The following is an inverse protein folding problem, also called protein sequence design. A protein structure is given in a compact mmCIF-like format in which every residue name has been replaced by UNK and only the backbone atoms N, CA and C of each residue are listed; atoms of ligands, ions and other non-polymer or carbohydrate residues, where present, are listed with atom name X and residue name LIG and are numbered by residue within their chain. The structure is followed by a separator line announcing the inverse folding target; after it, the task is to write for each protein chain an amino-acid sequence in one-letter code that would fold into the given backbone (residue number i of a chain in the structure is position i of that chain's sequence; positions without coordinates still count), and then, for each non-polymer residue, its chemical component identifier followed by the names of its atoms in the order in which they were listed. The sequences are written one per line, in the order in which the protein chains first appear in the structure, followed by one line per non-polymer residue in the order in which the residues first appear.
data_IF_616688399507
#
_entry.id   IF_616688399507
#
_cell.length_a   1.000
_cell.length_b   1.000
_cell.length_c   1.000
_cell.angle_alpha   90.00
_cell.angle_beta   90.00
_cell.angle_gamma   90.00
#
_symmetry.space_group_name_H-M   'P 1'
#
loop_
_entity.id
_entity.type
_entity.pdbx_description
1 polymer ?
#
# COMPACT_ATOMS: atom_id res chain seq x y z
N UNK A 1 21.77 -4.86 11.03
CA UNK A 1 21.46 -3.71 9.81
C UNK A 1 22.99 -3.13 9.36
N UNK A 2 22.63 -3.72 7.92
CA UNK A 2 23.78 -3.32 7.08
C UNK A 2 23.22 -2.06 5.55
N UNK A 3 23.53 -0.97 6.37
CA UNK A 3 22.80 0.03 5.94
C UNK A 3 23.40 0.40 4.30
N UNK A 4 23.45 0.56 3.24
CA UNK A 4 24.14 0.94 2.06
C UNK A 4 23.97 -0.14 1.10
N UNK A 5 23.13 -1.46 1.46
CA UNK A 5 23.41 -2.94 0.99
C UNK A 5 22.41 -2.94 0.21
N UNK A 6 21.99 -2.97 -1.01
CA UNK A 6 21.36 -3.60 -1.77
C UNK A 6 21.42 -4.58 -2.60
N UNK A 7 20.56 -5.36 -2.17
CA UNK A 7 20.62 -6.79 -2.88
C UNK A 7 20.35 -6.61 -4.17
N UNK A 8 20.55 -7.25 -5.12
CA UNK A 8 20.04 -7.07 -6.56
C UNK A 8 20.12 -8.60 -7.09
N UNK A 9 20.69 -9.79 -6.83
CA UNK A 9 20.20 -11.32 -6.98
C UNK A 9 20.22 -12.05 -5.74
N UNK A 10 19.23 -13.12 -5.83
CA UNK A 10 19.09 -14.31 -4.89
C UNK A 10 18.66 -15.69 -5.83
N UNK A 11 19.85 -16.45 -5.48
CA UNK A 11 20.07 -17.71 -6.16
C UNK A 11 19.86 -18.76 -5.01
N UNK A 12 18.69 -19.53 -5.25
CA UNK A 12 18.62 -20.98 -4.56
C UNK A 12 19.33 -22.01 -4.94
N UNK A 13 19.88 -22.62 -4.40
CA UNK A 13 20.72 -24.02 -4.98
C UNK A 13 20.16 -25.16 -4.15
N UNK A 14 20.05 -26.14 -4.46
CA UNK A 14 19.19 -27.24 -4.11
C UNK A 14 20.08 -28.56 -3.78
N UNK A 15 21.39 -28.02 -4.06
CA UNK A 15 22.68 -29.17 -3.31
C UNK A 15 22.62 -28.41 -1.81
N UNK A 16 23.43 -27.45 -2.23
CA UNK A 16 24.11 -26.97 -0.52
C UNK A 16 22.84 -26.59 0.18
N UNK A 17 21.45 -26.00 -0.13
CA UNK A 17 20.39 -26.04 0.46
C UNK A 17 20.66 -24.31 1.27
N UNK A 18 20.81 -23.47 0.27
CA UNK A 18 21.27 -22.11 0.61
C UNK A 18 20.81 -21.17 -0.79
N UNK A 19 20.51 -20.05 -0.13
CA UNK A 19 20.14 -18.80 -0.74
C UNK A 19 21.89 -18.18 -0.88
N UNK A 20 22.22 -17.85 -2.06
CA UNK A 20 23.54 -17.06 -2.22
C UNK A 20 23.13 -15.95 -2.67
N UNK A 21 22.98 -14.57 -2.53
CA UNK A 21 22.68 -13.25 -2.38
C UNK A 21 24.20 -12.26 -2.83
N UNK A 22 24.26 -11.28 -4.27
CA UNK A 22 24.38 -10.14 -4.71
C UNK A 22 24.19 -9.67 -4.29
N UNK A 23 25.27 -8.65 -3.55
CA UNK A 23 24.78 -7.57 -2.82
C UNK A 23 26.04 -6.14 -3.49
N UNK A 24 25.08 -5.15 -3.90
CA UNK A 24 26.14 -3.81 -4.23
C UNK A 24 25.85 -2.93 -3.12
N UNK A 25 27.03 -2.33 -2.76
CA UNK A 25 27.27 -0.85 -1.85
C UNK A 25 27.25 0.50 -2.58
N UNK A 26 25.78 0.84 -2.05
CA UNK A 26 25.71 2.32 -2.90
C UNK A 26 26.71 3.48 -2.79
N UNK A 27 27.36 2.91 -1.42
CA UNK A 27 28.50 4.20 -0.98
C UNK A 27 29.94 4.36 -1.87
N UNK A 28 30.06 2.76 -2.39
CA UNK A 28 31.58 2.21 -2.64
C UNK A 28 31.06 1.86 -3.99
N UNK A 29 30.26 1.17 -4.52
CA UNK A 29 29.81 0.38 -5.80
C UNK A 29 30.14 -0.91 -5.77
N UNK A 30 30.94 -1.36 -4.63
CA UNK A 30 31.47 -3.12 -4.55
C UNK A 30 30.24 -4.00 -4.37
N UNK A 31 30.39 -5.00 -4.75
CA UNK A 31 30.02 -6.20 -4.91
C UNK A 31 30.28 -6.77 -4.37
N UNK A 32 29.21 -7.29 -3.29
CA UNK A 32 29.48 -8.27 -2.07
C UNK A 32 28.54 -9.39 -2.07
N UNK A 33 29.10 -10.77 -1.69
CA UNK A 33 28.01 -11.79 -1.80
C UNK A 33 27.54 -12.95 -0.35
N UNK A 34 26.73 -12.96 -0.11
CA UNK A 34 26.41 -13.32 1.24
C UNK A 34 25.74 -14.83 0.95
N UNK A 35 25.42 -15.48 1.65
CA UNK A 35 24.54 -16.83 1.91
C UNK A 35 23.95 -16.54 2.85
N UNK A 36 22.68 -17.43 3.11
CA UNK A 36 22.16 -17.67 4.27
C UNK A 36 20.95 -18.87 3.93
N UNK A 37 20.86 -19.42 4.73
CA UNK A 37 19.95 -20.82 5.39
C UNK A 37 18.59 -20.64 4.96
N UNK A 38 17.84 -19.42 5.28
CA UNK A 38 16.76 -18.95 5.11
C UNK A 38 16.81 -17.40 4.84
N UNK A 39 15.70 -16.76 3.87
CA UNK A 39 15.64 -15.36 3.02
C UNK A 39 14.11 -14.99 3.33
N UNK A 40 14.19 -13.78 4.57
CA UNK A 40 12.62 -13.42 4.84
C UNK A 40 12.59 -12.15 4.43
N UNK A 41 11.45 -11.75 3.19
CA UNK A 41 11.38 -10.88 2.56
C UNK A 41 10.92 -9.73 3.73
N UNK A 42 10.90 -8.76 3.50
CA UNK A 42 10.66 -7.27 4.58
C UNK A 42 10.71 -5.96 3.48
N UNK A 43 11.18 -5.70 2.51
CA UNK A 43 11.46 -4.73 2.09
C UNK A 43 9.94 -3.99 1.11
N UNK A 44 8.72 -4.45 1.83
CA UNK A 44 7.75 -4.39 1.55
C UNK A 44 6.89 -4.48 -0.45
N UNK A 45 6.15 -3.81 -0.75
CA UNK A 45 6.04 -3.79 -2.28
C UNK A 45 5.91 -2.63 -3.12
N UNK A 46 6.68 -1.59 -2.91
CA UNK A 46 6.43 -0.55 -3.78
C UNK A 46 8.35 -0.66 -4.51
N UNK A 47 8.31 -0.07 -5.64
CA UNK A 47 9.70 0.27 -6.07
C UNK A 47 10.02 1.82 -5.46
N UNK A 48 10.92 1.79 -4.59
CA UNK A 48 11.68 3.05 -4.18
C UNK A 48 12.33 4.12 -4.62
N UNK A 49 13.28 3.48 -6.00
CA UNK A 49 13.68 4.25 -6.83
C UNK A 49 13.31 5.17 -8.08
N UNK A 50 11.78 5.07 -8.28
CA UNK A 50 11.12 5.53 -9.09
C UNK A 50 9.37 5.39 -8.82
N UNK A 51 8.99 6.50 -9.16
CA UNK A 51 7.49 6.78 -8.68
C UNK A 51 6.53 6.39 -10.08
N UNK A 52 5.29 6.26 -9.65
CA UNK A 52 4.13 6.01 -10.99
C UNK A 52 4.29 6.90 -11.50
N UNK A 53 4.45 7.33 -12.97
CA UNK A 53 4.22 8.38 -13.59
C UNK A 53 3.70 8.00 -15.31
N UNK A 54 2.55 8.10 -15.32
CA UNK A 54 1.84 8.11 -16.62
C UNK A 54 2.09 8.84 -17.83
N UNK A 55 2.18 8.41 -18.58
CA UNK A 55 2.56 9.56 -20.40
C UNK A 55 1.23 10.52 -19.79
N UNK A 56 1.99 11.57 -19.88
CA UNK A 56 1.67 13.04 -19.86
C UNK A 56 1.28 13.22 -21.31
N UNK A 57 0.55 13.78 -22.38
CA UNK A 57 0.90 14.55 -23.61
C UNK A 57 1.34 15.93 -23.59
N UNK A 58 2.61 16.43 -24.26
CA UNK A 58 3.34 17.80 -23.64
C UNK A 58 4.22 17.90 -22.91
N UNK A 59 4.18 16.82 -21.64
CA UNK A 59 4.93 17.25 -20.80
C UNK A 59 6.04 18.05 -20.87
N UNK A 60 7.01 17.97 -22.00
CA UNK A 60 8.44 18.13 -21.91
C UNK A 60 8.31 19.95 -22.75
N UNK A 61 7.06 20.26 -22.76
CA UNK A 61 6.77 21.60 -23.37
C UNK A 61 6.69 22.51 -21.77
N UNK A 62 6.06 22.04 -20.73
CA UNK A 62 6.12 22.58 -19.57
C UNK A 62 7.17 23.56 -19.15
N UNK A 63 7.32 24.48 -18.98
CA UNK A 63 8.50 25.84 -18.66
C UNK A 63 8.35 25.87 -17.01
N UNK A 64 7.58 25.05 -16.37
CA UNK A 64 7.90 25.05 -14.92
C UNK A 64 8.71 24.31 -14.11
N UNK A 65 8.42 23.52 -13.11
CA UNK A 65 9.37 22.71 -12.38
C UNK A 65 7.87 21.26 -11.98
N UNK A 66 8.50 20.75 -12.46
CA UNK A 66 7.58 18.91 -12.41
C UNK A 66 8.09 18.07 -10.80
N UNK A 67 7.49 18.14 -10.01
CA UNK A 67 7.76 17.07 -8.84
C UNK A 67 6.68 16.02 -8.90
N UNK A 68 7.47 14.97 -8.21
CA UNK A 68 6.98 13.70 -7.56
C UNK A 68 7.07 13.62 -6.31
N UNK A 69 6.26 13.26 -5.54
CA UNK A 69 6.57 13.00 -4.43
C UNK A 69 7.41 12.46 -3.57
N UNK A 70 7.86 11.09 -4.06
CA UNK A 70 8.75 9.95 -3.92
C UNK A 70 10.15 10.94 -4.15
N UNK A 71 10.22 11.90 -4.66
CA UNK A 71 11.90 12.17 -5.17
C UNK A 71 11.78 13.54 -4.92
N UNK A 72 11.23 14.24 -4.02
CA UNK A 72 10.55 15.66 -3.53
C UNK A 72 12.32 16.01 -3.19
N UNK A 73 12.53 17.18 -3.90
CA UNK A 73 13.82 17.76 -3.75
C UNK A 73 13.69 18.82 -2.58
N UNK A 74 14.65 18.84 -1.72
CA UNK A 74 14.77 19.37 -0.36
C UNK A 74 14.98 20.99 -0.66
N UNK A 75 15.27 21.87 -1.64
CA UNK A 75 15.31 23.23 -1.58
C UNK A 75 13.44 24.00 -2.61
N UNK A 76 13.05 22.89 -2.52
CA UNK A 76 11.72 23.21 -3.36
C UNK A 76 10.96 24.34 -2.92
N UNK A 77 11.30 25.57 -3.60
CA UNK A 77 10.36 26.98 -3.02
C UNK A 77 9.12 27.04 -3.86
N UNK A 78 7.81 26.81 -3.16
CA UNK A 78 6.98 26.79 -3.75
C UNK A 78 5.73 28.46 -3.28
N UNK A 79 6.65 28.76 -2.11
CA UNK A 79 5.66 30.22 -1.85
C UNK A 79 5.47 31.20 -3.05
N UNK A 80 4.04 31.92 -3.05
CA UNK A 80 3.58 33.14 -3.93
C UNK A 80 3.07 32.24 -5.57
N UNK A 81 3.57 30.78 -5.35
CA UNK A 81 3.18 29.94 -6.99
C UNK A 81 2.26 29.38 -6.90
N UNK A 82 2.03 29.35 -7.96
CA UNK A 82 0.44 28.79 -8.44
C UNK A 82 1.06 27.15 -8.88
N UNK A 83 0.45 25.92 -7.77
CA UNK A 83 1.04 24.71 -7.50
C UNK A 83 -0.59 23.91 -8.08
N UNK A 84 -0.34 22.88 -9.49
CA UNK A 84 -1.00 22.00 -9.36
C UNK A 84 -0.60 20.68 -8.99
N UNK A 85 -1.47 19.80 -8.40
CA UNK A 85 -1.09 18.29 -7.88
C UNK A 85 -2.29 17.73 -8.83
N UNK A 86 -1.60 17.01 -9.21
CA UNK A 86 -2.18 15.83 -10.01
C UNK A 86 -2.40 14.52 -9.44
N UNK A 87 -3.58 13.95 -8.70
CA UNK A 87 -4.02 13.26 -7.93
C UNK A 87 -5.31 13.37 -6.78
N UNK A 88 -5.52 12.25 -6.50
CA UNK A 88 -6.94 12.37 -5.40
C UNK A 88 -6.82 11.53 -4.04
N UNK A 89 -5.35 10.74 -3.89
CA UNK A 89 -4.95 10.14 -2.86
C UNK A 89 -4.11 10.59 -1.48
N UNK A 90 -4.16 9.77 -0.56
CA UNK A 90 -3.51 10.35 0.73
C UNK A 90 -2.28 11.22 0.18
N UNK A 91 -1.55 10.83 -0.81
CA UNK A 91 -0.22 11.97 -0.78
C UNK A 91 -0.48 13.20 -1.16
N UNK A 92 -2.05 13.50 -1.99
CA UNK A 92 -2.35 14.75 -2.78
C UNK A 92 -3.31 15.32 -1.51
N UNK A 93 -3.78 14.77 -0.35
CA UNK A 93 -4.51 15.39 0.78
C UNK A 93 -3.59 15.35 1.74
N UNK A 94 -2.46 14.96 1.68
CA UNK A 94 -1.69 15.72 3.17
C UNK A 94 -0.63 16.73 2.70
N UNK A 95 -0.74 16.95 0.98
CA UNK A 95 0.44 17.68 0.30
C UNK A 95 -0.08 18.82 0.45
N UNK A 96 -1.54 19.24 0.18
CA UNK A 96 -2.18 20.20 -0.81
C UNK A 96 -2.65 21.32 0.86
N UNK A 97 -3.12 20.59 2.26
CA UNK A 97 -3.10 21.85 3.05
C UNK A 97 -2.13 21.79 3.81
N UNK A 98 -0.83 21.25 3.72
CA UNK A 98 0.21 21.52 4.04
C UNK A 98 1.21 22.84 3.51
N UNK A 99 0.64 22.89 1.80
CA UNK A 99 1.06 23.81 0.87
C UNK A 99 0.22 25.62 1.18
N UNK A 100 -0.94 24.73 0.97
CA UNK A 100 -2.04 25.80 0.69
C UNK A 100 -1.85 27.38 1.51
N UNK A 101 -1.34 27.38 2.49
CA UNK A 101 -0.95 28.50 3.10
C UNK A 101 0.04 29.84 2.46
N UNK A 102 1.10 29.10 1.93
CA UNK A 102 2.18 29.51 1.21
C UNK A 102 2.09 29.71 -0.08
N UNK A 103 1.57 28.79 -0.65
CA UNK A 103 1.21 29.24 -2.22
C UNK A 103 0.51 30.01 -2.66
N UNK A 104 0.79 31.28 -3.94
CA UNK A 104 -0.72 31.62 -4.27
C UNK A 104 -1.79 31.09 -4.72
N UNK A 105 -2.14 29.92 -4.98
CA UNK A 105 -3.17 29.15 -5.32
C UNK A 105 -2.40 27.66 -5.59
N UNK A 106 -2.79 26.56 -4.69
CA UNK A 106 -3.03 25.65 -5.31
C UNK A 106 -4.17 24.17 -5.53
N UNK A 107 -4.32 23.67 -7.22
CA UNK A 107 -5.32 23.17 -7.62
C UNK A 107 -4.84 21.71 -7.51
N UNK A 108 -6.12 20.64 -6.65
CA UNK A 108 -6.25 19.39 -6.77
C UNK A 108 -6.75 19.31 -8.44
N UNK A 109 -6.19 18.17 -9.14
CA UNK A 109 -6.87 18.01 -10.74
C UNK A 109 -6.65 16.35 -9.95
N UNK A 110 -8.29 15.92 -10.42
CA UNK A 110 -8.59 14.51 -10.42
C UNK A 110 -8.88 13.89 -11.85
N UNK A 111 -8.61 12.54 -11.97
CA UNK A 111 -9.57 12.17 -12.87
C UNK A 111 -10.73 11.46 -11.86
N UNK A 112 -10.86 10.66 -11.23
CA UNK A 112 -11.28 10.31 -10.65
C UNK A 112 -12.02 10.54 -8.95
N UNK A 113 -13.06 10.98 -8.32
CA UNK A 113 -13.02 11.17 -7.12
C UNK A 113 -12.40 10.13 -5.64
N UNK A 114 -11.73 10.12 -4.76
CA UNK A 114 -11.62 9.67 -3.53
C UNK A 114 -12.28 9.63 -2.68
N UNK A 115 -12.85 8.58 -1.64
CA UNK A 115 -13.46 8.70 -0.41
C UNK A 115 -12.63 9.81 0.64
N UNK A 116 -12.69 10.14 1.41
CA UNK A 116 -12.33 11.01 2.37
C UNK A 116 -13.06 10.57 3.94
N UNK A 117 -12.59 10.25 5.00
CA UNK A 117 -12.87 10.36 6.21
C UNK A 117 -12.06 11.63 6.72
N UNK A 118 -13.20 12.36 7.32
CA UNK A 118 -12.50 13.81 7.73
C UNK A 118 -13.36 13.59 9.21
N UNK A 119 -12.13 14.05 10.28
CA UNK A 119 -12.99 13.63 12.09
C UNK A 119 -11.69 15.08 12.38
N UNK A 120 -11.56 14.89 13.83
CA UNK A 120 -10.38 15.50 14.34
C UNK A 120 -9.08 14.84 14.98
N UNK A 121 -8.06 15.16 14.57
CA UNK A 121 -7.28 14.60 15.24
C UNK A 121 -6.38 14.15 16.06
N UNK A 122 -7.34 13.62 16.76
CA UNK A 122 -7.44 13.03 18.51
C UNK A 122 -8.26 12.30 18.58
N UNK A 123 -7.79 11.28 19.50
CA UNK A 123 -8.41 10.24 20.62
C UNK A 123 -9.50 10.56 21.16
N UNK A 124 -10.76 10.93 21.24
CA UNK A 124 -11.27 11.15 22.01
C UNK A 124 -11.82 10.36 23.42
N UNK A 125 -11.16 8.58 23.07
CA UNK A 125 -12.16 7.98 24.14
C UNK A 125 -10.40 7.90 24.88
N UNK A 126 -9.18 7.43 24.04
CA UNK A 126 -7.87 7.74 24.53
C UNK A 126 -8.44 9.09 25.58
N UNK A 127 -8.50 10.55 25.11
CA UNK A 127 -8.16 11.23 25.80
C UNK A 127 -9.39 11.46 27.34
N UNK A 128 -10.16 11.16 27.05
CA UNK A 128 -11.28 10.76 28.28
C UNK A 128 -10.63 9.60 29.55
N UNK A 129 -10.03 8.02 28.86
CA UNK A 129 -9.26 7.56 29.75
C UNK A 129 -7.92 8.10 30.56
N UNK A 130 -7.38 8.98 29.90
CA UNK A 130 -6.00 9.61 30.50
C UNK A 130 -6.61 11.07 31.09
N UNK A 131 -7.26 11.41 31.23
CA UNK A 131 -8.24 12.20 32.08
C UNK A 131 -9.23 11.85 33.26
N UNK A 132 -9.16 10.66 33.60
CA UNK A 132 -9.71 9.62 34.51
C UNK A 132 -8.36 9.24 35.39
N UNK A 133 -7.05 9.30 34.80
CA UNK A 133 -6.31 8.75 35.64
C UNK A 133 -6.16 7.34 35.02
N UNK A 134 -6.80 6.72 34.15
CA UNK A 134 -6.46 5.22 33.98
C UNK A 134 -5.15 5.23 33.67
N UNK A 135 -4.40 4.08 34.07
CA UNK A 135 -2.99 4.04 33.68
C UNK A 135 -2.44 3.66 31.88
N UNK A 136 -1.83 3.82 31.62
CA UNK A 136 -1.35 4.22 30.04
C UNK A 136 -1.64 2.12 29.31
N UNK A 137 -1.44 1.71 29.55
CA UNK A 137 -1.51 -0.07 29.02
C UNK A 137 -3.22 -0.06 29.21
N UNK A 138 -3.79 0.56 30.15
CA UNK A 138 -4.93 0.27 29.74
C UNK A 138 -5.75 0.96 28.66
N UNK A 139 -5.48 2.24 28.91
CA UNK A 139 -6.03 2.92 28.07
C UNK A 139 -5.44 2.86 26.35
N UNK A 140 -4.16 2.32 26.47
CA UNK A 140 -3.71 2.08 24.79
C UNK A 140 -4.62 0.78 24.41
N UNK A 141 -4.94 -0.11 25.10
CA UNK A 141 -5.14 -1.76 24.87
C UNK A 141 -6.33 -1.03 24.76
N UNK A 142 -7.72 -0.38 25.44
CA UNK A 142 -8.81 0.06 24.97
C UNK A 142 -8.68 0.68 24.07
N UNK A 143 -8.21 1.64 23.71
CA UNK A 143 -8.24 2.98 22.22
C UNK A 143 -8.26 1.75 21.00
N UNK A 144 -6.99 1.27 21.05
CA UNK A 144 -6.79 0.01 20.06
C UNK A 144 -7.64 -1.01 19.53
N UNK A 145 -8.20 -1.87 20.80
CA UNK A 145 -9.65 -2.79 20.33
C UNK A 145 -10.93 -1.62 19.98
N UNK A 146 -11.16 -0.43 20.03
CA UNK A 146 -11.84 0.62 19.61
C UNK A 146 -11.64 0.53 18.33
N UNK A 147 -10.33 1.27 18.05
CA UNK A 147 -9.95 1.64 16.42
C UNK A 147 -9.95 0.27 15.89
N UNK A 148 -10.14 -0.95 15.76
CA UNK A 148 -9.84 -1.74 15.07
C UNK A 148 -11.44 -2.26 15.17
N UNK A 149 -12.29 -2.39 15.76
CA UNK A 149 -13.38 -2.48 16.11
C UNK A 149 -14.35 -1.64 15.44
N UNK A 150 -13.92 -0.48 15.07
CA UNK A 150 -14.31 0.95 14.51
C UNK A 150 -13.84 0.55 12.48
N UNK A 151 -12.50 0.05 12.63
CA UNK A 151 -12.37 -0.20 11.10
C UNK A 151 -12.80 -1.14 10.40
N UNK A 152 -13.23 -2.42 11.86
CA UNK A 152 -13.78 -3.93 11.66
C UNK A 152 -15.25 -3.45 10.60
N UNK A 153 -16.02 -2.54 11.57
CA UNK A 153 -17.19 -2.10 11.26
C UNK A 153 -17.41 -1.52 9.88
N UNK A 154 -16.53 -0.39 9.98
CA UNK A 154 -16.58 0.64 8.26
C UNK A 154 -16.16 -0.63 7.15
N UNK A 155 -15.12 -1.63 7.59
CA UNK A 155 -15.29 -2.40 6.27
C UNK A 155 -16.30 -2.84 6.32
N UNK A 156 -17.31 -3.97 7.26
CA UNK A 156 -18.12 -4.69 6.64
C UNK A 156 -19.20 -3.85 6.37
N UNK A 157 -19.19 -2.32 6.55
CA UNK A 157 -20.42 -1.59 6.15
C UNK A 157 -20.35 -1.13 4.55
N UNK A 158 -18.77 -1.17 4.39
CA UNK A 158 -18.35 -0.87 2.66
C UNK A 158 -19.09 -2.03 1.90
N UNK A 159 -19.34 -3.62 2.53
CA UNK A 159 -20.49 -4.49 1.65
C UNK A 159 -21.35 -4.59 1.97
N UNK A 160 -21.63 -4.28 3.46
CA UNK A 160 -23.34 -5.03 3.72
C UNK A 160 -24.05 -3.61 3.76
N UNK A 161 -24.03 -2.66 3.51
CA UNK A 161 -24.30 -0.89 3.39
C UNK A 161 -23.47 -0.04 2.69
N UNK A 162 -23.08 -0.21 1.98
CA UNK A 162 -22.11 0.62 0.85
C UNK A 162 -22.77 2.07 0.75
N UNK A 163 -24.25 1.92 -0.04
CA UNK A 163 -24.61 3.47 -0.30
C UNK A 163 -25.24 4.39 1.00
N UNK A 164 -25.18 3.59 2.13
CA UNK A 164 -25.14 4.52 3.31
C UNK A 164 -23.95 5.01 3.82
N UNK A 165 -22.89 4.41 4.01
CA UNK A 165 -21.32 4.33 4.13
C UNK A 165 -20.74 5.56 3.34
N UNK A 166 -21.23 5.77 1.92
CA UNK A 166 -21.18 6.77 1.29
C UNK A 166 -21.76 7.95 0.97
N UNK A 167 -22.77 8.14 1.57
CA UNK A 167 -23.70 9.22 1.94
C UNK A 167 -22.84 9.86 3.29
N UNK A 168 -22.72 9.04 3.96
CA UNK A 168 -21.79 9.50 5.55
C UNK A 168 -20.86 10.14 5.24
N UNK A 169 -19.88 9.51 4.38
CA UNK A 169 -18.43 9.96 3.84
C UNK A 169 -18.65 11.27 3.10
N UNK A 170 -19.53 11.60 2.29
CA UNK A 170 -19.68 12.45 1.72
C UNK A 170 -20.40 13.72 2.48
N UNK A 171 -21.55 13.45 3.35
CA UNK A 171 -22.00 14.57 4.26
C UNK A 171 -20.77 14.72 5.39
N UNK A 172 -20.05 13.73 5.34
CA UNK A 172 -18.53 14.24 6.79
C UNK A 172 -18.08 15.61 5.82
N UNK A 173 -17.67 15.18 4.54
CA UNK A 173 -16.73 16.08 3.86
C UNK A 173 -17.66 17.24 3.75
N UNK A 174 -18.76 17.34 3.50
CA UNK A 174 -19.85 18.34 3.28
C UNK A 174 -19.61 19.10 4.40
N UNK A 175 -19.97 18.89 5.42
CA UNK A 175 -19.71 19.49 6.53
C UNK A 175 -18.67 21.10 6.84
N UNK A 176 -17.18 20.51 6.03
CA UNK A 176 -16.16 20.98 6.02
C UNK A 176 -16.03 21.99 4.85
N UNK A 177 -17.02 21.86 3.53
CA UNK A 177 -16.97 22.18 2.60
C UNK A 177 -17.99 23.79 2.66
N UNK A 178 -19.04 22.80 3.33
CA UNK A 178 -20.09 23.98 2.98
C UNK A 178 -20.90 23.34 2.17
N UNK A 179 -22.58 23.84 2.26
CA UNK A 179 -23.64 23.51 1.50
C UNK A 179 -23.79 23.88 0.33
N UNK A 180 -23.08 24.68 -0.50
CA UNK A 180 -23.45 25.09 -1.86
C UNK A 180 -22.13 24.44 -2.63
N UNK A 181 -21.23 23.74 -2.22
CA UNK A 181 -19.91 22.88 -2.37
C UNK A 181 -20.71 21.72 -3.75
N UNK A 182 -19.76 21.57 -4.54
CA UNK A 182 -20.11 20.62 -5.48
C UNK A 182 -19.51 19.30 -4.92
N UNK A 183 -20.18 19.02 -4.15
CA UNK A 183 -19.32 17.42 -3.70
C UNK A 183 -19.97 16.46 -5.00
N UNK A 184 -20.71 16.61 -5.40
CA UNK A 184 -21.20 15.02 -6.49
C UNK A 184 -19.92 15.02 -7.56
N UNK A 185 -19.82 16.14 -8.12
CA UNK A 185 -19.10 16.48 -8.82
C UNK A 185 -17.22 15.64 -8.33
N UNK A 186 -16.99 16.29 -7.23
CA UNK A 186 -16.02 15.99 -6.57
C UNK A 186 -15.31 15.40 -5.56
N UNK A 187 -16.15 15.13 -5.15
CA UNK A 187 -15.82 13.71 -4.12
C UNK A 187 -16.99 13.09 -3.99
N UNK A 188 -17.69 12.50 -4.74
CA UNK A 188 -18.46 11.48 -5.25
C UNK A 188 -17.59 10.27 -6.11
N UNK A 189 -16.92 9.21 -5.07
CA UNK A 189 -16.46 8.27 -6.39
C UNK A 189 -17.44 7.24 -6.79
N UNK A 190 -16.91 6.23 -7.90
CA UNK A 190 -18.11 5.50 -8.41
C UNK A 190 -17.75 4.22 -8.35
N UNK A 191 -17.07 3.79 -7.04
CA UNK A 191 -17.05 2.70 -6.59
C UNK A 191 -17.07 2.49 -5.28
N UNK A 192 -17.85 1.99 -4.45
CA UNK A 192 -17.80 1.68 -3.00
C UNK A 192 -17.01 2.00 -2.17
N UNK A 193 -17.23 2.19 -1.03
CA UNK A 193 -16.21 2.90 0.12
C UNK A 193 -15.36 1.44 0.19
N UNK A 194 -13.82 1.72 0.57
CA UNK A 194 -12.79 0.38 0.69
C UNK A 194 -12.77 -0.66 -0.50
N UNK A 195 -13.46 -0.16 -1.42
CA UNK A 195 -12.74 -1.07 -2.51
C UNK A 195 -11.67 0.07 -2.98
N UNK A 196 -11.18 0.73 -3.20
CA UNK A 196 -10.33 1.48 -2.69
C UNK A 196 -9.76 2.27 -1.12
N UNK A 197 -8.35 2.51 -1.15
CA UNK A 197 -8.32 3.10 0.75
C UNK A 197 -8.69 4.20 0.94
N UNK A 198 -9.60 4.01 2.14
CA UNK A 198 -9.91 5.43 2.53
C UNK A 198 -8.99 6.39 2.92
N UNK A 199 -8.94 7.77 2.24
CA UNK A 199 -7.51 8.84 2.88
C UNK A 199 -8.74 9.58 4.05
N UNK A 200 -7.96 9.74 5.34
CA UNK A 200 -7.90 10.45 6.50
C UNK A 200 -7.20 12.00 5.90
N UNK A 201 -8.15 12.80 6.32
CA UNK A 201 -8.45 13.85 6.17
C UNK A 201 -8.01 14.97 7.68
N UNK A 202 -6.83 15.19 8.23
CA UNK A 202 -6.84 15.14 9.92
C UNK A 202 -7.88 16.71 10.30
N UNK A 203 -8.63 16.97 11.06
CA UNK A 203 -9.62 17.93 11.45
C UNK A 203 -10.43 18.75 10.13
N UNK A 204 -9.96 18.18 8.84
CA UNK A 204 -10.74 18.49 7.87
C UNK A 204 -9.83 19.73 7.08
N UNK A 205 -8.74 19.81 7.03
CA UNK A 205 -7.94 20.71 6.71
C UNK A 205 -7.76 20.51 5.21
N UNK A 206 -7.51 19.44 4.17
CA UNK A 206 -8.20 19.89 3.56
C UNK A 206 -9.32 20.51 2.66
N UNK A 207 -10.53 19.86 3.10
CA UNK A 207 -11.35 20.69 3.20
C UNK A 207 -11.98 22.31 3.28
N UNK A 208 -11.32 22.37 4.68
CA UNK A 208 -11.03 23.86 5.02
C UNK A 208 -10.22 24.43 4.04
N UNK A 209 -9.25 24.19 3.68
CA UNK A 209 -8.13 25.02 2.55
C UNK A 209 -9.22 25.54 1.21
N UNK A 210 -10.09 24.61 0.62
CA UNK A 210 -11.08 24.25 -0.37
C UNK A 210 -11.63 25.63 0.40
N UNK A 211 -12.76 25.48 1.16
CA UNK A 211 -13.86 26.64 1.55
C UNK A 211 -13.02 27.86 1.78
N UNK A 212 -12.30 28.16 2.26
CA UNK A 212 -10.64 29.44 2.20
C UNK A 212 -10.59 30.13 1.17
N UNK A 213 -10.76 29.39 -0.12
CA UNK A 213 -10.56 29.71 -1.48
C UNK A 213 -8.92 29.49 -1.80
N UNK A 214 -7.86 28.88 -0.56
CA UNK A 214 -6.71 28.63 -0.93
C UNK A 214 -6.31 27.42 -2.02
N UNK A 215 -7.33 26.70 -1.18
CA UNK A 215 -7.15 25.15 -2.73
C UNK A 215 -8.27 25.46 -3.45
N UNK A 216 -8.46 25.05 -4.93
CA UNK A 216 -9.14 24.53 -5.46
C UNK A 216 -9.24 22.93 -5.77
N UNK A 217 -10.44 22.16 -6.03
CA UNK A 217 -10.39 20.96 -6.63
C UNK A 217 -10.92 21.14 -8.31
N UNK A 218 -10.28 20.25 -9.40
CA UNK A 218 -11.00 20.06 -10.43
C UNK A 218 -11.27 18.80 -10.53
N UNK A 219 -12.19 18.20 -11.62
CA UNK A 219 -11.82 16.94 -11.45
C UNK A 219 -12.63 16.65 -12.79
N UNK A 220 -11.71 16.10 -13.51
CA UNK A 220 -11.28 16.22 -15.30
C UNK A 220 -10.43 15.49 -15.71
N UNK A 221 -10.09 15.36 -16.99
CA UNK A 221 -8.91 14.62 -17.61
C UNK A 221 -8.02 15.63 -18.44
N UNK A 222 -6.43 15.31 -18.40
CA UNK A 222 -5.50 16.14 -19.04
C UNK A 222 -5.91 15.54 -20.84
N UNK A 223 -5.81 16.33 -21.61
CA UNK A 223 -5.52 16.37 -22.76
C UNK A 223 -4.23 16.82 -23.47
N UNK A 224 -3.55 17.86 -22.56
CA UNK A 224 -2.44 17.74 -22.77
C UNK A 224 -1.06 19.04 -21.72
N UNK A 225 -0.23 18.88 -21.87
CA UNK A 225 0.14 19.93 -21.17
C UNK A 225 0.80 21.24 -21.74
N UNK A 226 0.59 22.08 -21.33
CA UNK A 226 1.33 23.41 -21.88
C UNK A 226 2.96 23.74 -21.83
N UNK A 227 2.87 25.24 -22.17
CA UNK A 227 4.07 26.01 -21.84
C UNK A 227 3.74 26.46 -20.69
N UNK A 228 2.92 26.76 -19.82
CA UNK A 228 2.11 27.87 -18.92
C UNK A 228 1.64 26.42 -18.07
N UNK A 229 1.15 25.46 -17.81
CA UNK A 229 0.26 24.25 -16.86
C UNK A 229 -0.27 23.55 -18.00
N UNK A 230 -1.25 23.45 -17.85
CA UNK A 230 -2.60 22.05 -18.16
C UNK A 230 -3.91 22.52 -18.55
N UNK A 231 -3.50 22.05 -20.12
CA UNK A 231 -4.82 22.04 -20.83
C UNK A 231 -5.83 20.72 -20.17
N UNK A 232 -7.12 20.64 -20.07
CA UNK A 232 -7.79 20.05 -19.88
C UNK A 232 -9.09 19.46 -20.75
N UNK A 233 -9.12 18.01 -20.76
CA UNK A 233 -10.25 17.89 -21.88
C UNK A 233 -11.45 18.43 -22.08
N UNK A 234 -11.99 19.64 -21.31
CA UNK A 234 -12.81 20.27 -21.24
C UNK A 234 -12.88 21.77 -21.57
N UNK A 235 -11.22 21.99 -22.12
CA UNK A 235 -10.86 22.97 -22.67
C UNK A 235 -10.40 23.85 -22.05
N UNK A 236 -10.27 23.62 -20.57
CA UNK A 236 -9.97 24.38 -18.94
C UNK A 236 -8.94 24.33 -19.17
N UNK A 237 -7.90 25.60 -19.02
CA UNK A 237 -6.63 25.32 -18.84
C UNK A 237 -6.38 25.43 -17.66
N UNK A 238 -5.42 24.99 -16.69
CA UNK A 238 -4.44 25.17 -15.27
C UNK A 238 -3.49 25.62 -15.74
N UNK A 239 -3.58 27.17 -15.12
CA UNK A 239 -2.26 27.67 -15.11
C UNK A 239 -1.24 27.38 -13.86
N UNK A 240 0.02 27.05 -13.80
CA UNK A 240 0.87 26.33 -12.80
C UNK A 240 2.49 26.89 -12.94
N UNK A 241 2.82 27.29 -11.95
CA UNK A 241 4.46 27.16 -11.91
C UNK A 241 5.36 26.23 -11.18
N UNK A 242 3.98 25.48 -10.59
CA UNK A 242 4.56 23.72 -10.19
C UNK A 242 4.02 23.00 -10.33
N UNK A 243 3.99 21.81 -10.81
CA UNK A 243 2.87 20.37 -11.11
C UNK A 243 3.96 19.44 -10.47
N UNK A 244 2.92 18.95 -9.25
CA UNK A 244 3.49 17.62 -8.42
C UNK A 244 2.42 16.71 -8.90
N UNK A 245 3.19 15.57 -9.55
CA UNK A 245 2.52 14.47 -9.61
C UNK A 245 2.24 13.38 -9.02
N UNK A 246 1.23 13.36 -8.04
CA UNK A 246 1.01 12.78 -6.65
C UNK A 246 0.12 11.44 -7.55
N UNK A 247 1.12 10.79 -8.47
CA UNK A 247 0.04 10.00 -8.67
C UNK A 247 0.49 8.76 -8.38
N UNK A 248 1.41 7.74 -7.56
CA UNK A 248 1.22 7.12 -6.73
C UNK A 248 2.69 6.34 -6.70
N UNK A 249 2.70 4.92 -6.77
CA UNK A 249 3.58 4.06 -6.69
C UNK A 249 3.72 3.07 -8.14
N UNK A 250 4.70 2.33 -7.91
CA UNK A 250 5.37 1.38 -9.23
C UNK A 250 5.00 -0.03 -7.94
N UNK A 251 4.35 -0.93 -7.97
CA UNK A 251 4.53 -2.35 -7.08
C UNK A 251 5.76 -2.78 -7.75
N UNK A 252 7.07 -3.28 -6.51
CA UNK A 252 7.40 -4.03 -7.06
C UNK A 252 7.76 -5.30 -5.76
N UNK A 253 6.90 -6.06 -6.44
CA UNK A 253 7.05 -7.88 -6.23
C UNK A 253 8.15 -8.38 -6.13
N UNK A 254 8.81 -8.17 -4.37
CA UNK A 254 9.91 -8.95 -3.90
C UNK A 254 11.00 -8.04 -4.73
N UNK A 255 11.00 -6.63 -4.52
CA UNK A 255 11.85 -5.69 -4.69
C UNK A 255 12.49 -6.36 -6.45
N UNK A 256 13.50 -5.55 -6.96
CA UNK A 256 13.77 -5.50 -8.17
C UNK A 256 15.17 -6.59 -8.10
N UNK A 257 15.10 -7.70 -7.72
CA UNK A 257 16.10 -8.73 -7.33
C UNK A 257 15.88 -9.67 -8.28
N UNK A 258 16.69 -10.59 -8.91
CA UNK A 258 16.36 -11.17 -9.72
C UNK A 258 16.63 -12.87 -9.25
N UNK A 259 15.56 -13.57 -8.90
CA UNK A 259 15.64 -14.87 -8.44
C UNK A 259 15.94 -15.43 -9.25
N UNK A 260 16.29 -17.08 -8.63
CA UNK A 260 16.47 -18.44 -9.75
C UNK A 260 16.43 -18.72 -8.55
N UNK A 261 16.09 -20.52 -9.01
CA UNK A 261 16.58 -21.80 -8.34
C UNK A 261 16.65 -22.94 -9.12
N UNK A 262 18.53 -23.48 -8.68
CA UNK A 262 18.90 -23.86 -9.44
C UNK A 262 19.47 -23.21 -11.33
N UNK A 263 19.42 -22.33 -10.98
CA UNK A 263 19.85 -21.32 -12.32
C UNK A 263 18.53 -20.82 -13.26
N UNK A 264 17.48 -21.55 -12.90
CA UNK A 264 16.52 -21.14 -13.87
C UNK A 264 15.75 -20.18 -13.13
N UNK A 265 15.13 -18.84 -14.05
CA UNK A 265 14.77 -17.64 -13.29
C UNK A 265 13.29 -18.30 -12.98
N UNK A 266 13.01 -17.30 -11.52
CA UNK A 266 11.91 -18.08 -10.81
C UNK A 266 10.81 -16.61 -11.25
N UNK A 267 9.37 -16.91 -11.91
CA UNK A 267 8.35 -16.37 -12.08
C UNK A 267 7.37 -16.42 -10.75
N UNK A 268 7.30 -15.78 -10.06
CA UNK A 268 6.22 -15.53 -8.92
C UNK A 268 4.63 -15.84 -8.97
N UNK A 269 4.29 -15.17 -10.46
CA UNK A 269 2.91 -15.53 -10.79
C UNK A 269 2.46 -17.19 -11.24
N UNK A 270 3.78 -18.03 -11.22
CA UNK A 270 3.39 -18.87 -11.26
C UNK A 270 3.42 -19.64 -9.88
N UNK A 271 3.77 -19.45 -8.90
CA UNK A 271 3.52 -19.62 -7.60
C UNK A 271 2.35 -19.56 -6.69
N UNK A 272 1.97 -20.70 -6.18
CA UNK A 272 0.65 -20.27 -5.20
C UNK A 272 1.15 -20.06 -3.62
N UNK A 273 0.80 -18.87 -2.93
CA UNK A 273 0.61 -18.39 -2.08
C UNK A 273 0.18 -19.25 -0.68
N UNK A 274 0.98 -19.81 0.12
CA UNK A 274 0.91 -20.54 1.28
C UNK A 274 0.38 -19.45 2.41
N UNK A 275 -0.84 -19.01 2.91
CA UNK A 275 -1.17 -17.89 4.03
C UNK A 275 -0.78 -16.50 3.46
N UNK A 276 0.11 -16.39 2.02
CA UNK A 276 0.38 -15.01 1.57
C UNK A 276 1.76 -14.73 1.91
N UNK A 277 2.82 -15.72 2.75
CA UNK A 277 3.62 -15.79 3.79
C UNK A 277 4.78 -16.41 3.23
N UNK A 278 4.38 -17.50 2.66
CA UNK A 278 5.30 -18.94 1.73
C UNK A 278 5.10 -18.88 0.83
N UNK A 279 5.61 -19.57 -0.56
CA UNK A 279 4.69 -19.35 -1.52
C UNK A 279 5.57 -21.20 -2.24
N UNK A 280 4.59 -21.92 -2.97
CA UNK A 280 4.85 -23.01 -3.46
C UNK A 280 5.80 -23.31 -4.52
N UNK A 281 6.82 -24.00 -4.39
CA UNK A 281 8.09 -24.38 -5.04
C UNK A 281 9.06 -23.60 -4.74
N UNK A 282 9.16 -22.83 -3.42
CA UNK A 282 10.15 -21.43 -3.05
C UNK A 282 10.37 -22.23 -1.81
N UNK A 283 12.05 -22.64 -1.93
CA UNK A 283 12.17 -23.00 -0.56
C UNK A 283 12.58 -21.92 0.52
N UNK A 284 12.40 -22.02 1.52
CA UNK A 284 13.05 -21.46 3.07
C UNK A 284 12.85 -19.95 2.86
N UNK A 285 11.82 -19.39 2.05
CA UNK A 285 11.93 -18.07 1.59
C UNK A 285 10.12 -17.95 2.44
N UNK A 286 10.19 -16.39 2.80
CA UNK A 286 8.83 -15.63 3.36
C UNK A 286 9.08 -14.27 2.90
N UNK A 287 8.06 -13.94 2.51
CA UNK A 287 7.17 -12.37 2.96
C UNK A 287 6.23 -11.96 3.58
N UNK A 288 6.75 -10.58 3.93
CA UNK A 288 5.92 -9.76 4.78
C UNK A 288 5.06 -9.10 3.59
N UNK A 289 4.14 -9.47 3.71
CA UNK A 289 2.61 -8.16 3.06
C UNK A 289 1.80 -8.03 4.21
N UNK A 290 1.90 -6.62 3.98
CA UNK A 290 0.63 -6.03 5.23
C UNK A 290 -0.55 -6.04 5.00
N UNK A 291 -1.39 -5.38 5.87
CA UNK A 291 -2.95 -5.57 5.34
C UNK A 291 -3.21 -4.34 4.53
N UNK A 292 -4.23 -4.62 3.46
CA UNK A 292 -4.80 -3.55 2.95
C UNK A 292 -5.79 -2.29 3.32
N UNK A 293 -6.68 -2.43 4.91
CA UNK A 293 -7.61 -2.02 5.53
C UNK A 293 -6.92 -1.80 6.97
N UNK A 294 -6.97 -2.95 7.51
CA UNK A 294 -5.99 -2.83 8.38
C UNK A 294 -4.31 -2.34 8.15
N UNK A 295 -3.69 -1.97 10.32
CA UNK A 295 -2.37 -1.28 10.05
C UNK A 295 -1.25 -2.58 9.18
N UNK A 296 -0.36 -2.47 8.62
CA UNK A 296 0.71 -3.59 8.19
C UNK A 296 1.22 -4.05 8.96
N UNK A 297 1.51 -3.75 10.43
CA UNK A 297 2.85 -3.62 11.40
C UNK A 297 1.69 -4.98 12.13
N UNK A 298 0.65 -4.62 12.33
CA UNK A 298 -0.50 -6.24 12.76
C UNK A 298 0.00 -7.45 12.27
N UNK A 299 0.19 -7.33 10.81
CA UNK A 299 0.16 -8.69 10.20
C UNK A 299 2.11 -8.97 10.22
N UNK A 300 2.69 -7.94 10.38
CA UNK A 300 4.16 -8.32 10.24
C UNK A 300 4.51 -8.65 11.47
N UNK A 301 3.50 -8.85 12.43
CA UNK A 301 3.76 -9.36 14.51
C UNK A 301 3.55 -10.94 13.64
N UNK A 302 2.41 -10.98 13.29
CA UNK A 302 1.79 -12.63 13.21
C UNK A 302 2.90 -12.88 12.17
N UNK A 303 3.27 -12.44 10.98
CA UNK A 303 3.82 -13.18 9.90
C UNK A 303 5.26 -13.51 10.67
N UNK A 304 6.25 -12.92 11.62
CA UNK A 304 7.32 -13.25 12.37
C UNK A 304 6.69 -14.17 13.46
N UNK A 305 5.82 -14.45 14.24
CA UNK A 305 5.51 -15.51 15.10
C UNK A 305 5.46 -16.27 13.81
N UNK A 306 4.87 -16.42 13.06
CA UNK A 306 4.84 -18.28 12.21
C UNK A 306 6.65 -18.17 11.53
N UNK A 307 7.05 -17.87 11.27
CA UNK A 307 8.65 -17.18 10.99
C UNK A 307 9.03 -18.18 11.62
N UNK A 308 9.32 -17.55 12.99
CA UNK A 308 9.89 -18.10 14.25
C UNK A 308 9.70 -19.60 14.62
N UNK A 309 8.17 -19.77 14.53
CA UNK A 309 7.66 -21.57 15.03
C UNK A 309 8.26 -22.17 14.17
N UNK A 310 8.44 -22.00 12.49
CA UNK A 310 8.65 -22.53 11.17
C UNK A 310 10.07 -23.24 11.59
N UNK A 311 11.18 -21.73 11.70
CA UNK A 311 12.36 -21.76 12.10
C UNK A 311 12.68 -22.60 13.15
N UNK A 312 12.39 -22.52 14.46
CA UNK A 312 12.51 -24.00 15.34
C UNK A 312 12.05 -25.15 15.25
N UNK A 313 10.54 -25.34 14.53
CA UNK A 313 10.24 -26.49 13.79
C UNK A 313 11.47 -27.06 12.74
N UNK A 314 11.74 -26.43 12.04
CA UNK A 314 13.00 -26.88 11.04
C UNK A 314 13.95 -27.51 11.91
N UNK A 315 14.54 -26.54 12.89
CA UNK A 315 15.50 -26.70 13.96
C UNK A 315 15.28 -27.98 14.55
N UNK A 316 14.06 -28.10 15.27
CA UNK A 316 13.93 -29.75 16.11
C UNK A 316 13.83 -30.98 15.31
N UNK A 317 13.72 -30.83 13.80
CA UNK A 317 13.70 -31.86 13.01
C UNK A 317 14.88 -31.90 12.23
N UNK A 318 15.70 -31.15 12.55
CA UNK A 318 17.26 -31.29 12.22
C UNK A 318 16.99 -30.95 10.08
N UNK A 319 16.09 -30.76 9.72
CA UNK A 319 15.51 -30.32 8.41
C UNK A 319 16.40 -29.04 7.98
N UNK A 320 17.00 -28.55 6.92
CA UNK A 320 17.78 -27.30 6.37
C UNK A 320 17.00 -26.90 5.46
N UNK A 321 16.10 -27.53 4.32
CA UNK A 321 15.16 -27.02 4.03
C UNK A 321 13.61 -26.89 4.46
N UNK A 322 13.09 -25.90 4.45
CA UNK A 322 11.11 -25.88 4.46
C UNK A 322 10.90 -25.81 2.71
N UNK A 323 9.43 -26.42 2.13
CA UNK A 323 8.65 -25.42 0.98
C UNK A 323 7.60 -26.02 0.79
N UNK A 324 6.53 -25.24 0.71
CA UNK A 324 5.22 -25.04 0.60
C UNK A 324 5.17 -25.76 -1.23
N UNK A 325 3.85 -27.22 -0.50
CA UNK A 325 3.47 -27.59 -1.96
C UNK A 325 2.09 -27.85 -1.70
N UNK A 326 1.16 -28.30 -2.84
CA UNK A 326 0.06 -28.51 -3.17
C UNK A 326 -0.38 -30.16 -2.60
N UNK A 327 -1.10 -30.14 -1.84
CA UNK A 327 -1.74 -31.28 -1.49
C UNK A 327 -2.04 -32.08 -2.53
N UNK A 328 -2.87 -33.62 -2.61
CA UNK A 328 -3.72 -33.81 -3.85
C UNK A 328 -5.21 -33.37 -3.76
N UNK A 329 -5.40 -32.82 -2.22
CA UNK A 329 -6.95 -31.98 -2.48
C UNK A 329 -6.54 -30.76 -2.84
N UNK A 330 -5.86 -30.12 -2.65
CA UNK A 330 -5.31 -28.52 -3.24
C UNK A 330 -5.36 -28.63 -4.93
N UNK A 331 -4.90 -30.00 -5.80
CA UNK A 331 -4.47 -29.76 -7.02
C UNK A 331 -5.55 -28.96 -8.07
N UNK A 332 -6.82 -28.88 -7.48
CA UNK A 332 -8.17 -28.58 -7.90
C UNK A 332 -8.40 -27.95 -7.70
N UNK A 333 -7.73 -26.81 -6.95
CA UNK A 333 -8.15 -25.49 -6.64
C UNK A 333 -8.00 -24.74 -7.01
N UNK A 334 -9.11 -23.52 -7.89
CA UNK A 334 -9.18 -22.10 -9.02
C UNK A 334 -7.82 -21.45 -8.56
N UNK A 335 -7.35 -21.20 -9.92
CA UNK A 335 -6.64 -19.75 -9.63
C UNK A 335 -6.82 -18.55 -9.74
N UNK A 336 -6.97 -18.30 -8.66
CA UNK A 336 -7.30 -16.55 -8.12
C UNK A 336 -5.92 -15.87 -7.88
N UNK A 337 -6.15 -14.55 -8.30
CA UNK A 337 -5.60 -13.02 -7.79
C UNK A 337 -4.80 -12.77 -6.98
N UNK A 338 -3.57 -12.90 -6.70
CA UNK A 338 -3.14 -12.30 -5.04
C UNK A 338 -4.04 -11.63 -4.20
N UNK A 339 -4.85 -10.89 -4.78
CA UNK A 339 -5.64 -10.05 -4.02
C UNK A 339 -7.19 -10.20 -5.45
N UNK A 340 -8.28 -10.28 -4.32
CA UNK A 340 -9.99 -10.13 -5.24
C UNK A 340 -9.82 -8.82 -5.76
N UNK A 341 -9.50 -8.32 -6.97
CA UNK A 341 -10.38 -7.12 -7.37
C UNK A 341 -11.59 -6.24 -7.14
N UNK A 342 -12.59 -7.70 -7.00
CA UNK A 342 -13.90 -6.99 -6.46
C UNK A 342 -14.27 -6.56 -4.76
N UNK A 343 -12.68 -6.94 -4.28
CA UNK A 343 -12.54 -7.12 -2.61
C UNK A 343 -11.96 -5.42 -2.87
N UNK A 344 -10.69 -5.23 -3.69
CA UNK A 344 -9.41 -3.79 -3.25
C UNK A 344 -9.01 -3.89 -5.16
N UNK A 345 -9.33 -3.13 -4.99
CA UNK A 345 -9.00 -2.61 -7.11
C UNK A 345 -8.27 -1.21 -7.49
N UNK A 346 -7.04 -1.01 -6.32
CA UNK A 346 -6.40 0.45 -5.90
C UNK A 346 -5.51 0.07 -7.56
N UNK A 347 -5.72 1.40 -8.34
CA UNK A 347 -4.61 1.28 -9.68
C UNK A 347 -3.24 0.97 -9.85
N UNK A 348 -2.56 1.06 -8.56
CA UNK A 348 -1.17 0.94 -8.22
C UNK A 348 -1.25 -0.92 -8.11
N UNK A 349 -1.63 -1.21 -7.11
CA UNK A 349 -1.93 -3.07 -7.44
C UNK A 349 -2.62 -3.71 -8.12
N UNK A 350 -3.32 -3.40 -8.97
CA UNK A 350 -4.16 -3.98 -10.64
C UNK A 350 -3.40 -3.97 -11.75
N UNK A 351 -2.57 -2.57 -11.87
CA UNK A 351 -1.23 -3.03 -12.70
C UNK A 351 -0.62 -3.92 -13.26
N UNK A 352 -0.29 -4.47 -11.40
CA UNK A 352 1.09 -5.51 -11.50
C UNK A 352 0.60 -6.79 -10.93
N UNK A 353 -0.40 -7.04 -10.59
CA UNK A 353 -1.63 -8.27 -10.36
C UNK A 353 -1.53 -9.67 -11.30
N UNK A 354 -0.69 -9.40 -12.06
CA UNK A 354 -0.45 -10.11 -13.35
C UNK A 354 1.19 -10.97 -12.75
N UNK A 355 1.73 -9.91 -12.23
CA UNK A 355 3.18 -10.42 -11.28
C UNK A 355 3.05 -10.91 -9.91
N UNK A 356 1.99 -10.92 -9.73
CA UNK A 356 2.05 -11.63 -7.97
C UNK A 356 1.42 -13.14 -8.15
N UNK A 357 2.11 -13.65 -7.17
CA UNK A 357 1.79 -15.32 -6.73
C UNK A 357 0.33 -15.39 -6.85
N UNK A 358 -0.44 -16.75 -7.17
CA UNK A 358 -1.69 -16.77 -7.00
C UNK A 358 -2.24 -17.38 -6.02
N UNK A 359 -3.23 -17.26 -5.19
CA UNK A 359 -4.36 -17.78 -4.67
C UNK A 359 -5.27 -18.78 -5.01
N UNK A 360 -5.85 -19.98 -3.72
CA UNK A 360 -6.78 -20.61 -4.26
C UNK A 360 -8.34 -20.18 -3.32
N UNK A 361 -9.09 -21.22 -3.48
CA UNK A 361 -10.04 -20.87 -2.51
C UNK A 361 -10.55 -21.50 -1.15
N UNK A 362 -9.44 -22.14 -0.58
CA UNK A 362 -9.41 -22.68 0.50
C UNK A 362 -8.21 -22.80 1.51
N UNK A 363 -8.18 -22.60 2.51
CA UNK A 363 -6.66 -22.95 3.46
C UNK A 363 -5.92 -24.38 2.98
N UNK A 364 -4.65 -23.47 3.32
CA UNK A 364 -3.90 -22.13 3.70
C UNK A 364 -3.75 -21.52 2.11
N UNK A 365 -3.76 -21.87 1.18
CA UNK A 365 -3.41 -21.16 0.03
C UNK A 365 -4.37 -19.75 -0.18
N UNK A 366 -4.86 -19.27 0.80
CA UNK A 366 -5.91 -17.90 0.91
C UNK A 366 -5.28 -17.07 1.52
N UNK A 367 -4.93 -15.72 1.14
CA UNK A 367 -4.89 -14.56 1.52
C UNK A 367 -5.65 -13.61 1.96
N UNK A 368 -5.77 -13.95 3.42
CA UNK A 368 -7.38 -13.19 3.59
C UNK A 368 -7.81 -12.05 3.70
N UNK A 369 -6.75 -11.21 3.77
CA UNK A 369 -6.40 -10.18 4.26
C UNK A 369 -7.66 -9.27 5.66
N UNK A 370 -8.00 -10.56 6.53
CA UNK A 370 -8.70 -10.17 7.44
C UNK A 370 -7.71 -10.42 8.87
N UNK A 371 -7.46 -9.27 9.32
CA UNK A 371 -6.69 -9.22 10.94
C UNK A 371 -7.76 -10.85 11.93
N UNK A 372 -8.89 -9.94 11.76
CA UNK A 372 -10.04 -11.10 12.90
C UNK A 372 -9.69 -12.75 12.84
N UNK A 373 -9.19 -13.18 11.51
CA UNK A 373 -9.40 -14.70 11.19
C UNK A 373 -7.69 -15.10 11.30
N UNK A 374 -7.21 -14.05 10.66
CA UNK A 374 -5.41 -14.29 10.67
C UNK A 374 -4.61 -14.36 12.02
N UNK A 375 -5.40 -13.72 12.81
CA UNK A 375 -4.98 -13.68 14.01
C UNK A 375 -4.90 -14.55 15.36
N UNK A 376 -5.78 -15.52 14.88
CA UNK A 376 -5.90 -16.65 15.40
C UNK A 376 -5.50 -17.96 14.53
N UNK A 377 -5.58 -17.77 13.10
CA UNK A 377 -4.96 -19.11 12.15
C UNK A 377 -3.99 -19.23 11.78
N UNK A 378 -2.95 -18.08 11.78
CA UNK A 378 -1.83 -17.61 11.61
C UNK A 378 -0.81 -18.43 12.69
N UNK A 379 -1.42 -17.84 14.12
CA UNK A 379 -0.60 -18.93 15.45
C UNK A 379 -0.86 -20.09 15.51
N UNK A 380 -2.05 -20.53 14.93
CA UNK A 380 -2.68 -21.96 14.97
C UNK A 380 -2.60 -22.69 13.85
N UNK A 381 -1.91 -22.54 13.19
CA UNK A 381 -0.88 -22.94 11.78
C UNK A 381 -0.39 -24.36 12.10
N UNK A 382 -0.85 -25.54 11.62
CA UNK A 382 -0.13 -26.83 12.17
C UNK A 382 1.14 -26.79 10.69
N UNK A 383 2.19 -27.04 11.20
CA UNK A 383 3.40 -27.05 10.45
C UNK A 383 3.97 -28.20 9.88
N UNK A 384 2.74 -29.55 10.00
CA UNK A 384 2.80 -30.67 9.59
C UNK A 384 1.53 -31.25 8.67
N UNK A 385 0.39 -30.37 8.68
CA UNK A 385 -0.62 -30.55 7.88
C UNK A 385 -0.62 -31.29 6.23
N UNK A 386 0.76 -31.82 6.16
CA UNK A 386 0.77 -32.31 4.43
C UNK A 386 1.04 -30.91 3.89
N UNK A 387 1.17 -30.23 3.89
CA UNK A 387 1.59 -28.48 3.05
C UNK A 387 3.24 -28.03 3.12
N UNK A 388 3.68 -28.46 3.82
CA UNK A 388 5.09 -27.99 4.32
C UNK A 388 6.13 -29.26 3.91
N UNK A 389 6.49 -29.24 3.26
CA UNK A 389 8.10 -30.46 3.16
C UNK A 389 9.27 -29.74 3.74
N UNK A 390 9.50 -30.73 4.51
CA UNK A 390 11.30 -30.91 5.71
C UNK A 390 12.44 -31.82 4.57
N UNK A 391 13.18 -31.33 4.51
CA UNK A 391 14.67 -31.98 4.26
C UNK A 391 15.58 -31.75 4.52
#
# INVERSE_FOLDING_TARGET
IRFCHEVTTARWSSEDKLWSLEVTRKDTGETLFFTCNFLWMCQGYYRHSEGYMPEFPGIEQFKGEIIHPQTWPEDTDYKDKKVVVIGSGATAATLIPAMAEECSHITMLQRSPTYFSAAANRDELADLLRSLDIPDEWTHEIARRKILQDQQTITRRSFDDSEALKQELIAGAKQYLGPDFDVETHFTPSYRPWRQRLAFVPNGDLFRSIRSEKASVVTDQIESFTETGILLASGQELSADIIITATGFNMNVLGDIAFTIDDVPLNFANCWAHRGILFSGIPNMAWVFGYLRTSWTMRSDLVAGFVCRLLNHMSAKGAKMVMPHLREEDKDMPELPFVDPENFNAGYLTRNMHLMPKQGDRAPWIFSQDYYREKDEIPAADLEDGTLEYR
#
